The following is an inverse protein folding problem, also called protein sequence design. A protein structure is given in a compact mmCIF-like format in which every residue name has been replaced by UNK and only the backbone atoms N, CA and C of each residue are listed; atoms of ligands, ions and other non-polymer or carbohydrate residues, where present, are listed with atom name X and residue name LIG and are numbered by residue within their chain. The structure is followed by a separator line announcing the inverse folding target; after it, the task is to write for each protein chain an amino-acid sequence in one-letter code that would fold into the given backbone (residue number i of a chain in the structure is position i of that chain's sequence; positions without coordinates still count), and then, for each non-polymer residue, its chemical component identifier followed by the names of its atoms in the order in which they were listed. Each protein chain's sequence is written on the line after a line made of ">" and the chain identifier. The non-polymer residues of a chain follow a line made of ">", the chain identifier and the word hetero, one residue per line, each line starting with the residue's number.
data_IF_188889904964
#
_entry.id   IF_188889904964
#
_cell.length_a   1.000
_cell.length_b   1.000
_cell.length_c   1.000
_cell.angle_alpha   90.00
_cell.angle_beta   90.00
_cell.angle_gamma   90.00
#
_symmetry.space_group_name_H-M   'P 1'
#
loop_
_entity.id
_entity.type
_entity.pdbx_description
1 polymer ?
#
# COMPACT_ATOMS: atom_id res chain seq x y z
N UNK A 1 8.79 -24.75 8.52
CA UNK A 1 7.94 -23.12 8.00
C UNK A 1 6.66 -23.51 8.19
N UNK A 2 5.91 -23.07 8.54
CA UNK A 2 3.77 -22.72 8.26
C UNK A 2 4.13 -23.24 7.00
N UNK A 3 3.83 -23.81 6.52
CA UNK A 3 3.07 -23.79 5.08
C UNK A 3 1.93 -22.32 4.76
N UNK A 4 2.45 -21.44 4.65
CA UNK A 4 1.69 -20.25 4.13
C UNK A 4 0.32 -20.58 2.73
N UNK A 5 -0.59 -20.80 4.04
CA UNK A 5 -1.85 -21.07 3.27
C UNK A 5 -2.36 -19.87 2.24
N UNK A 6 -1.59 -19.97 0.78
CA UNK A 6 -1.78 -19.42 -0.34
C UNK A 6 -3.02 -18.93 -0.48
N UNK A 7 -3.29 -18.12 -0.01
CA UNK A 7 -4.81 -17.16 -0.01
C UNK A 7 -4.87 -17.00 -1.83
N UNK A 8 -6.22 -17.18 -2.25
CA UNK A 8 -6.70 -17.15 -3.59
C UNK A 8 -6.27 -15.29 -4.19
N UNK A 9 -6.58 -14.77 -2.72
CA UNK A 9 -6.30 -13.31 -3.01
C UNK A 9 -5.10 -13.06 -2.88
N UNK A 10 -3.92 -13.66 -2.67
CA UNK A 10 -2.59 -13.16 -2.87
C UNK A 10 -2.03 -13.92 -4.12
N UNK A 11 -2.65 -14.69 -4.98
CA UNK A 11 -2.13 -14.74 -6.26
C UNK A 11 -3.03 -13.85 -6.80
N UNK A 12 -4.03 -13.57 -6.94
CA UNK A 12 -4.45 -12.24 -7.32
C UNK A 12 -4.07 -11.28 -7.50
N UNK A 13 -3.21 -10.53 -6.36
CA UNK A 13 -2.91 -9.12 -6.56
C UNK A 13 -1.46 -9.02 -6.93
N UNK A 14 -0.60 -10.36 -7.58
CA UNK A 14 0.33 -10.25 -8.40
C UNK A 14 -0.12 -10.65 -9.96
N UNK A 15 -1.55 -11.74 -9.82
CA UNK A 15 -1.27 -11.97 -11.30
C UNK A 15 -1.87 -11.22 -12.08
N UNK A 16 -2.72 -10.27 -11.03
CA UNK A 16 -3.50 -8.93 -12.13
C UNK A 16 -2.63 -7.89 -12.65
N UNK A 17 -2.13 -7.23 -11.93
CA UNK A 17 -0.97 -6.35 -12.55
C UNK A 17 -0.08 -6.82 -13.14
N UNK A 18 0.61 -8.07 -13.44
CA UNK A 18 1.14 -9.05 -14.08
C UNK A 18 0.59 -9.33 -15.56
N UNK A 19 -0.48 -9.63 -15.72
CA UNK A 19 -1.23 -10.04 -16.91
C UNK A 19 -1.79 -8.93 -17.63
N UNK A 20 -1.91 -7.66 -16.80
CA UNK A 20 -2.32 -6.43 -17.33
C UNK A 20 -0.40 -5.64 -17.90
N UNK A 21 0.62 -5.92 -16.97
CA UNK A 21 1.64 -5.62 -17.82
C UNK A 21 2.58 -6.70 -18.95
N UNK A 22 1.90 -7.83 -18.98
CA UNK A 22 2.22 -8.54 -20.44
C UNK A 22 1.23 -8.28 -21.52
N UNK A 23 0.07 -8.25 -20.83
CA UNK A 23 -1.17 -7.83 -22.40
C UNK A 23 -1.32 -6.28 -23.24
N UNK A 24 -0.31 -5.15 -22.16
CA UNK A 24 0.68 -4.12 -23.09
C UNK A 24 1.92 -4.93 -23.87
N UNK A 25 2.77 -5.57 -23.12
CA UNK A 25 3.70 -6.23 -23.90
C UNK A 25 2.79 -6.81 -25.05
N UNK A 26 1.63 -8.14 -25.22
CA UNK A 26 1.77 -8.37 -26.74
C UNK A 26 0.68 -7.52 -27.23
N UNK A 27 0.36 -6.28 -27.06
CA UNK A 27 -0.76 -4.82 -27.32
C UNK A 27 0.73 -4.39 -28.52
N UNK A 28 1.76 -3.85 -27.78
CA UNK A 28 3.47 -3.83 -28.44
C UNK A 28 3.67 -4.37 -29.13
N UNK A 29 4.11 -5.80 -28.97
CA UNK A 29 4.67 -6.88 -29.88
C UNK A 29 4.20 -6.83 -31.09
N UNK A 30 2.64 -6.90 -31.36
CA UNK A 30 1.58 -7.13 -32.36
C UNK A 30 1.42 -8.91 -32.01
N UNK A 31 -0.11 -9.19 -32.29
CA UNK A 31 -0.47 -10.57 -32.77
C UNK A 31 0.85 -11.50 -33.62
N UNK A 32 1.15 -11.01 -34.60
CA UNK A 32 2.12 -11.73 -35.26
C UNK A 32 3.13 -12.84 -34.73
N UNK A 33 4.09 -11.94 -33.81
CA UNK A 33 4.88 -12.76 -32.52
C UNK A 33 4.17 -13.54 -31.42
N UNK A 34 3.36 -13.48 -31.69
CA UNK A 34 2.36 -13.73 -29.91
C UNK A 34 1.48 -14.88 -30.68
N UNK A 35 0.60 -15.49 -31.55
CA UNK A 35 -0.18 -16.44 -31.78
C UNK A 35 0.29 -17.76 -31.46
N UNK A 36 1.50 -17.94 -30.71
CA UNK A 36 2.16 -19.44 -30.05
C UNK A 36 2.29 -19.49 -28.55
N UNK A 37 2.03 -18.25 -27.99
CA UNK A 37 1.79 -17.59 -26.49
C UNK A 37 0.73 -18.28 -26.22
N UNK A 38 0.35 -20.04 -25.64
CA UNK A 38 -0.78 -19.87 -24.93
C UNK A 38 -1.01 -18.97 -23.89
N UNK A 39 -2.70 -18.59 -23.10
CA UNK A 39 -2.68 -18.38 -22.09
C UNK A 39 -2.11 -18.77 -21.01
N UNK A 40 -2.14 -19.90 -20.61
CA UNK A 40 -0.95 -20.20 -19.39
C UNK A 40 0.44 -19.59 -18.93
N UNK A 41 1.11 -19.95 -20.33
CA UNK A 41 2.33 -18.71 -20.38
C UNK A 41 2.12 -17.61 -20.30
N UNK A 42 0.75 -16.86 -20.64
CA UNK A 42 0.70 -15.74 -19.76
C UNK A 42 0.26 -15.57 -18.51
N UNK A 43 -0.37 -16.73 -17.80
CA UNK A 43 -1.11 -16.59 -16.77
C UNK A 43 0.84 -16.60 -15.76
N UNK A 44 1.45 -17.67 -16.30
CA UNK A 44 2.78 -17.96 -15.11
C UNK A 44 3.35 -16.24 -15.73
N UNK A 45 4.25 -16.16 -16.78
CA UNK A 45 4.83 -14.53 -17.21
C UNK A 45 4.14 -13.76 -16.27
N UNK A 46 2.99 -13.48 -16.45
CA UNK A 46 2.09 -12.55 -15.62
C UNK A 46 2.09 -12.16 -14.07
N UNK A 47 2.39 -13.94 -13.32
CA UNK A 47 2.77 -14.21 -11.91
C UNK A 47 4.02 -13.52 -11.73
N UNK A 48 5.31 -14.13 -12.48
CA UNK A 48 6.88 -13.79 -11.99
C UNK A 48 6.94 -11.98 -13.14
N UNK A 49 6.19 -11.21 -13.41
CA UNK A 49 6.13 -10.13 -13.85
C UNK A 49 5.67 -9.59 -12.72
N UNK A 50 4.11 -9.68 -11.82
CA UNK A 50 3.89 -8.76 -11.09
C UNK A 50 4.40 -9.54 -9.80
N UNK A 51 5.14 -10.12 -9.32
CA UNK A 51 6.29 -10.15 -8.33
C UNK A 51 7.59 -9.95 -8.35
N UNK A 52 7.99 -9.41 -9.68
CA UNK A 52 9.22 -8.44 -9.68
C UNK A 52 8.43 -7.21 -9.38
N UNK A 53 7.66 -6.30 -10.04
CA UNK A 53 6.99 -5.59 -9.90
C UNK A 53 6.92 -5.15 -8.35
N UNK A 54 5.74 -5.95 -7.85
CA UNK A 54 5.64 -6.03 -6.35
C UNK A 54 7.39 -5.71 -5.75
N UNK A 55 7.86 -7.19 -6.03
CA UNK A 55 9.77 -6.68 -5.37
C UNK A 55 10.21 -5.02 -5.56
N UNK A 56 9.94 -4.68 -6.93
CA UNK A 56 10.92 -3.01 -7.03
C UNK A 56 9.54 -2.37 -6.00
N UNK A 57 8.64 -2.23 -6.00
CA UNK A 57 7.43 -1.39 -5.58
C UNK A 57 7.70 -1.42 -3.75
N UNK A 58 8.67 -2.60 -3.53
CA UNK A 58 8.74 -2.50 -2.18
C UNK A 58 10.33 -1.60 -1.82
N UNK A 59 10.94 -1.50 -2.60
CA UNK A 59 12.19 -1.11 -2.74
C UNK A 59 12.32 0.60 -3.21
N UNK A 60 11.57 0.78 -4.30
CA UNK A 60 10.76 2.20 -4.75
C UNK A 60 9.99 2.93 -3.43
N UNK A 61 11.11 3.99 -2.32
CA UNK A 61 9.98 4.31 -1.45
C UNK A 61 9.27 5.33 -1.97
N UNK A 62 7.91 5.93 -2.44
CA UNK A 62 7.59 6.27 -3.60
C UNK A 62 6.98 7.56 -2.84
N UNK A 63 7.12 7.60 -1.27
CA UNK A 63 6.55 8.57 -0.56
C UNK A 63 6.91 9.88 -0.95
N UNK A 64 7.87 10.33 -1.22
CA UNK A 64 8.03 11.76 -1.79
C UNK A 64 7.96 11.59 -3.25
N UNK A 65 7.54 10.94 -4.09
CA UNK A 65 7.13 11.13 -5.26
C UNK A 65 5.53 11.63 -5.08
N UNK A 66 4.82 10.56 -4.31
CA UNK A 66 3.93 10.29 -3.93
C UNK A 66 3.16 11.85 -3.57
N UNK A 67 4.14 12.38 -2.43
CA UNK A 67 3.88 13.55 -1.53
C UNK A 67 3.78 14.82 -2.61
N UNK A 68 5.22 14.81 -3.67
CA UNK A 68 4.82 15.97 -4.34
C UNK A 68 4.01 16.00 -5.84
N UNK A 69 3.65 15.16 -5.83
CA UNK A 69 2.34 14.52 -6.84
C UNK A 69 1.02 15.16 -6.19
N UNK A 70 0.88 14.86 -4.94
CA UNK A 70 -0.47 14.55 -4.06
C UNK A 70 -0.24 17.02 -3.82
N UNK A 71 1.10 17.45 -3.43
CA UNK A 71 0.98 18.73 -3.12
C UNK A 71 0.68 19.53 -3.95
N UNK A 72 1.09 18.92 -5.58
CA UNK A 72 0.42 19.82 -6.46
C UNK A 72 -0.73 19.43 -7.20
N UNK A 73 -1.56 18.00 -6.75
CA UNK A 73 -2.99 18.10 -7.12
C UNK A 73 -4.27 18.56 -6.48
N UNK A 74 -3.70 18.57 -4.96
CA UNK A 74 -4.50 19.06 -3.76
C UNK A 74 -4.17 20.78 -3.08
N UNK A 75 -3.02 21.27 -3.99
CA UNK A 75 -3.28 22.49 -3.15
C UNK A 75 -2.54 23.13 -2.09
N UNK A 76 -2.56 21.82 -1.41
CA UNK A 76 -2.16 21.75 0.25
C UNK A 76 -0.27 21.65 -0.05
N UNK A 77 0.30 22.00 1.14
CA UNK A 77 1.71 22.34 1.12
C UNK A 77 1.83 20.83 1.67
N UNK A 78 1.50 19.81 1.34
CA UNK A 78 1.94 18.39 1.66
C UNK A 78 3.45 18.23 1.51
N UNK A 79 4.11 18.98 3.00
CA UNK A 79 4.95 18.26 2.88
C UNK A 79 5.03 16.53 3.17
N UNK A 80 5.56 15.49 2.13
CA UNK A 80 5.26 14.54 2.36
C UNK A 80 5.91 13.73 3.53
N UNK A 81 6.56 14.15 4.76
CA UNK A 81 6.47 14.32 5.92
C UNK A 81 5.01 14.06 6.42
N UNK A 82 4.18 15.54 6.13
CA UNK A 82 3.12 15.96 6.70
C UNK A 82 1.93 14.33 7.15
N UNK A 83 1.81 13.29 6.56
CA UNK A 83 1.07 12.63 7.09
C UNK A 83 1.91 11.41 8.05
N UNK A 84 3.39 11.12 7.75
CA UNK A 84 4.05 10.39 8.38
C UNK A 84 4.58 11.09 9.86
N UNK A 85 4.54 12.02 9.78
CA UNK A 85 4.34 13.16 10.56
C UNK A 85 2.66 13.17 11.72
N UNK A 86 1.80 13.10 10.89
CA UNK A 86 1.09 13.32 11.34
C UNK A 86 0.47 11.93 12.41
N UNK A 87 0.65 10.94 11.96
CA UNK A 87 0.36 9.64 12.90
C UNK A 87 1.69 9.50 13.87
N UNK A 88 2.94 10.07 13.35
CA UNK A 88 4.50 9.95 14.22
C UNK A 88 3.82 11.02 14.84
N UNK A 89 3.21 12.41 14.98
CA UNK A 89 3.74 13.51 15.89
C UNK A 89 1.72 13.23 16.70
N UNK A 90 0.85 12.08 16.24
CA UNK A 90 -0.74 12.17 16.83
C UNK A 90 0.01 10.97 17.88
N UNK A 91 1.24 10.04 17.59
CA UNK A 91 1.49 8.60 18.83
C UNK A 91 2.39 9.53 19.14
N UNK A 92 3.49 10.96 18.90
CA UNK A 92 4.02 11.50 19.50
C UNK A 92 3.62 12.59 20.79
N UNK A 93 2.39 12.96 20.19
CA UNK A 93 1.63 13.98 21.35
C UNK A 93 0.56 13.09 22.16
N UNK A 94 0.45 12.08 21.81
CA UNK A 94 -0.11 10.72 22.94
C UNK A 94 0.96 10.47 23.40
N UNK A 95 2.25 10.27 23.28
CA UNK A 95 3.23 10.12 24.31
C UNK A 95 3.56 10.75 25.12
N UNK A 96 3.61 12.53 25.06
CA UNK A 96 4.35 13.61 25.41
C UNK A 96 3.34 14.43 26.12
N UNK A 97 1.98 13.79 26.11
CA UNK A 97 1.31 14.63 26.82
C UNK A 97 0.76 15.87 27.19
N UNK A 98 1.29 16.46 26.11
CA UNK A 98 0.97 18.13 25.60
C UNK A 98 -0.72 18.04 24.85
N UNK A 99 -1.60 18.38 25.11
CA UNK A 99 -2.55 19.28 24.69
C UNK A 99 -2.44 20.00 23.79
N UNK A 100 -1.77 20.16 22.99
CA UNK A 100 -2.00 21.57 22.30
C UNK A 100 -2.60 21.54 21.44
N UNK A 101 -3.73 22.13 21.75
CA UNK A 101 -5.44 21.93 20.63
C UNK A 101 -5.85 22.97 19.81
N UNK A 102 -4.99 22.93 18.92
CA UNK A 102 -4.70 23.49 17.66
C UNK A 102 -5.14 22.60 16.45
N UNK A 103 -6.66 22.70 16.12
CA UNK A 103 -7.40 23.06 15.29
C UNK A 103 -7.65 22.20 13.92
N UNK A 104 -7.02 20.41 14.34
CA UNK A 104 -6.96 19.82 13.17
C UNK A 104 -8.25 19.23 13.42
N UNK A 105 -9.37 19.70 13.37
CA UNK A 105 -10.57 18.62 13.19
C UNK A 105 -10.58 18.61 11.54
N UNK A 106 -9.96 16.96 11.09
CA UNK A 106 -10.65 16.73 9.55
C UNK A 106 -11.04 15.31 9.78
N UNK A 107 -12.33 15.15 9.59
CA UNK A 107 -13.28 13.99 9.70
C UNK A 107 -12.73 12.98 9.43
N UNK A 108 -13.20 11.80 10.31
CA UNK A 108 -12.66 10.00 10.01
C UNK A 108 -11.96 9.91 10.47
N UNK A 109 -10.91 10.24 10.90
CA UNK A 109 -9.97 9.58 11.95
C UNK A 109 -10.23 8.98 12.80
N UNK A 110 -9.58 8.02 13.61
CA UNK A 110 -9.50 6.75 14.45
C UNK A 110 -9.25 8.00 15.53
N UNK A 111 -10.27 7.50 17.17
CA UNK A 111 -10.40 8.23 17.73
C UNK A 111 -8.96 8.04 18.82
N UNK A 112 -8.36 9.63 19.04
CA UNK A 112 -7.04 9.88 19.42
C UNK A 112 -6.77 8.97 21.06
N UNK A 113 -7.76 9.17 21.95
CA UNK A 113 -7.76 7.94 22.76
C UNK A 113 -7.90 6.38 22.05
N UNK A 114 -8.11 5.81 21.53
CA UNK A 114 -8.39 4.39 21.14
C UNK A 114 -6.96 4.10 20.53
N UNK A 115 -6.09 5.53 19.85
CA UNK A 115 -4.64 5.05 19.29
C UNK A 115 -3.59 5.24 20.75
N UNK A 116 -3.96 5.76 21.73
CA UNK A 116 -3.13 6.14 22.76
C UNK A 116 -3.09 4.48 23.24
N UNK A 117 -3.94 4.47 23.83
CA UNK A 117 -5.20 3.31 24.76
C UNK A 117 -3.71 1.38 23.75
N UNK A 118 -4.35 1.94 22.59
CA UNK A 118 -3.53 0.56 21.67
C UNK A 118 -1.60 0.38 21.35
N UNK A 119 -1.08 1.66 22.12
CA UNK A 119 -0.17 2.21 21.66
C UNK A 119 0.19 1.29 23.35
N UNK A 120 -0.41 1.88 24.90
CA UNK A 120 0.49 1.76 25.60
C UNK A 120 0.10 -0.18 25.84
N UNK A 121 -1.33 -0.37 25.22
CA UNK A 121 -1.44 -2.32 25.45
C UNK A 121 -0.33 -2.78 24.74
N UNK A 122 0.15 -2.29 23.33
CA UNK A 122 1.09 -2.91 22.82
C UNK A 122 2.49 -2.77 23.80
N UNK A 123 2.82 -1.57 24.32
CA UNK A 123 3.97 -1.56 24.70
C UNK A 123 3.74 -2.39 26.09
N UNK A 124 3.11 -2.16 26.81
CA UNK A 124 2.85 -3.14 28.35
C UNK A 124 3.25 -4.97 27.47
N UNK A 125 2.48 -4.95 26.65
CA UNK A 125 3.30 -6.45 26.01
C UNK A 125 4.34 -6.85 25.45
N UNK A 126 5.09 -5.74 24.81
CA UNK A 126 6.35 -5.68 24.05
C UNK A 126 7.62 -5.70 25.71
N UNK A 127 7.27 -4.83 26.55
CA UNK A 127 7.96 -4.60 27.86
C UNK A 127 8.23 -5.79 28.67
N UNK A 128 7.33 -7.19 28.70
CA UNK A 128 7.79 -8.04 28.97
C UNK A 128 8.83 -9.28 28.09
N UNK A 129 8.80 -8.98 26.76
CA UNK A 129 9.69 -8.98 25.59
C UNK A 129 10.83 -8.08 25.68
N UNK A 130 11.92 -8.16 26.12
CA UNK A 130 13.45 -7.32 26.41
C UNK A 130 13.19 -6.81 25.19
N UNK A 131 13.09 -5.62 24.85
CA UNK A 131 13.64 -5.25 23.48
C UNK A 131 14.11 -3.80 23.76
N UNK A 132 15.20 -3.78 23.96
CA UNK A 132 16.99 -2.72 24.36
C UNK A 132 16.51 -1.44 23.03
N UNK A 133 15.24 -1.17 22.95
CA UNK A 133 14.88 -0.67 21.62
C UNK A 133 14.82 1.08 22.86
N UNK A 134 15.58 2.28 21.68
CA UNK A 134 15.24 3.86 22.15
C UNK A 134 13.40 3.92 22.70
N UNK A 135 13.42 5.00 23.11
CA UNK A 135 11.82 4.87 23.78
C UNK A 135 11.27 5.61 22.56
N UNK A 136 12.32 6.38 21.75
CA UNK A 136 11.22 7.06 20.62
C UNK A 136 11.30 6.48 19.43
N UNK A 137 11.37 5.39 19.07
CA UNK A 137 11.17 4.53 17.82
C UNK A 137 9.70 3.53 17.92
N UNK A 138 9.05 4.09 17.00
CA UNK A 138 7.47 3.96 17.03
C UNK A 138 7.83 2.26 16.27
N UNK A 139 8.26 2.06 15.23
CA UNK A 139 8.84 1.03 14.47
C UNK A 139 8.49 -0.47 15.11
N UNK A 140 9.86 -0.86 16.14
CA UNK A 140 9.36 -1.90 17.00
C UNK A 140 7.92 -1.85 17.24
N UNK A 141 7.07 -1.26 18.08
CA UNK A 141 5.51 -1.39 18.38
C UNK A 141 4.73 -1.69 16.97
N UNK A 142 5.01 -1.05 16.21
CA UNK A 142 4.57 -1.13 14.68
C UNK A 142 4.33 -2.42 14.43
N UNK A 143 5.62 -2.69 13.98
CA UNK A 143 5.83 -4.23 13.43
C UNK A 143 5.23 -5.50 14.52
N UNK A 144 5.42 -5.03 15.69
CA UNK A 144 4.86 -6.35 16.72
C UNK A 144 3.37 -5.87 17.10
N UNK A 145 2.81 -5.11 16.84
CA UNK A 145 1.28 -4.72 15.92
C UNK A 145 0.64 -5.99 14.66
N UNK A 146 1.91 -5.51 13.42
CA UNK A 146 1.41 -6.01 12.51
C UNK A 146 1.92 -7.36 12.34
N UNK A 147 2.83 -8.01 13.26
CA UNK A 147 3.11 -9.31 13.89
C UNK A 147 1.83 -9.97 14.67
N UNK A 148 0.94 -9.13 15.44
CA UNK A 148 0.01 -9.86 16.10
C UNK A 148 -1.28 -9.72 15.44
N UNK A 149 -1.50 -8.92 14.39
CA UNK A 149 -2.66 -9.12 13.07
C UNK A 149 -2.27 -10.23 12.70
N UNK A 150 -1.06 -10.47 12.19
CA UNK A 150 -0.52 -11.51 11.77
C UNK A 150 -1.33 -12.92 11.47
N UNK A 151 -1.88 -13.54 9.74
CA UNK A 151 -2.53 -14.66 9.83
C UNK A 151 -4.14 -14.51 10.36
N UNK A 152 -4.45 -13.29 10.92
CA UNK A 152 -6.22 -12.96 11.35
C UNK A 152 -6.85 -12.58 9.92
N UNK A 153 -8.40 -12.84 9.89
CA UNK A 153 -9.08 -11.92 9.04
C UNK A 153 -9.59 -11.12 9.52
N UNK A 154 -9.06 -9.96 9.25
CA UNK A 154 -8.83 -8.28 10.07
C UNK A 154 -9.52 -7.37 8.81
N UNK A 155 -9.75 -6.37 8.99
CA UNK A 155 -10.07 -5.61 7.95
C UNK A 155 -8.28 -4.82 7.80
N UNK A 156 -7.74 -4.58 9.20
CA UNK A 156 -6.52 -4.14 8.15
C UNK A 156 -5.81 -5.09 7.15
N UNK A 157 -5.66 -6.43 7.47
CA UNK A 157 -5.42 -6.95 6.47
C UNK A 157 -6.37 -7.06 4.92
N UNK A 158 -7.46 -7.29 4.74
CA UNK A 158 -7.64 -6.21 3.20
C UNK A 158 -7.59 -5.44 3.45
N UNK A 159 -7.66 -4.20 3.74
CA UNK A 159 -7.10 -2.90 3.05
C UNK A 159 -5.61 -3.19 2.78
N UNK A 160 -4.49 -3.87 3.93
CA UNK A 160 -3.03 -4.45 2.63
C UNK A 160 -3.04 -4.60 1.84
N UNK A 161 -4.05 -5.72 1.41
CA UNK A 161 -3.77 -6.04 0.19
C UNK A 161 -3.98 -5.24 -0.92
N UNK A 162 -5.22 -4.50 -0.63
CA UNK A 162 -5.64 -3.72 -1.56
C UNK A 162 -4.74 -2.34 -2.06
N UNK A 163 -4.32 -2.09 -1.19
CA UNK A 163 -3.06 -0.74 -0.81
C UNK A 163 -1.79 -1.45 -1.81
N UNK A 164 -1.14 -2.99 -1.98
CA UNK A 164 -0.50 -3.58 -2.12
C UNK A 164 -0.82 -3.63 -3.69
N UNK A 165 -2.00 -4.14 -3.57
CA UNK A 165 -3.11 -4.00 -5.74
C UNK A 165 -2.15 -2.93 -6.45
N UNK A 166 -3.10 -1.78 -6.01
CA UNK A 166 -3.06 -0.57 -6.48
C UNK A 166 -1.73 0.54 -6.30
N UNK A 167 -0.67 -0.40 -5.47
CA UNK A 167 0.47 0.27 -5.63
C UNK A 167 0.86 -0.59 -6.97
N UNK A 168 1.13 -1.96 -7.04
CA UNK A 168 1.27 -2.27 -7.95
C UNK A 168 0.75 -2.07 -9.64
N UNK A 169 -0.65 -2.29 -9.85
CA UNK A 169 -1.16 -1.50 -10.80
C UNK A 169 -0.62 0.19 -11.16
N UNK A 170 -0.47 1.00 -9.96
CA UNK A 170 -0.03 2.43 -10.12
C UNK A 170 1.66 2.21 -11.06
N UNK A 171 2.27 1.40 -10.29
CA UNK A 171 3.74 1.20 -10.63
C UNK A 171 3.96 0.54 -12.83
N UNK A 172 2.57 -0.16 -12.69
CA UNK A 172 2.56 -0.66 -13.58
C UNK A 172 2.32 0.34 -15.21
N UNK A 173 1.27 0.89 -14.82
CA UNK A 173 1.08 1.99 -15.38
C UNK A 173 1.99 3.92 -15.32
N UNK A 174 2.54 3.66 -14.28
CA UNK A 174 4.13 4.56 -14.61
C UNK A 174 4.91 4.11 -15.54
N UNK A 175 5.51 2.84 -15.30
CA UNK A 175 5.77 2.15 -16.96
C UNK A 175 5.36 2.53 -18.13
N UNK A 176 3.98 2.13 -18.27
CA UNK A 176 3.15 2.59 -19.54
C UNK A 176 3.32 3.81 -20.04
N UNK A 177 3.48 4.89 -19.32
CA UNK A 177 3.60 6.33 -19.80
C UNK A 177 5.18 6.34 -20.44
N UNK A 178 6.08 5.92 -20.58
CA UNK A 178 7.23 6.24 -21.16
C UNK A 178 7.21 4.61 -22.42
N UNK A 179 6.78 3.37 -22.34
CA UNK A 179 7.18 2.43 -23.30
C UNK A 179 5.86 2.66 -24.16
N UNK A 180 4.74 2.88 -24.21
CA UNK A 180 3.79 3.14 -24.80
C UNK A 180 3.76 3.80 -25.93
N UNK A 181 4.01 5.31 -25.20
CA UNK A 181 4.02 6.53 -26.34
C UNK A 181 5.54 6.46 -26.90
N UNK A 182 6.41 6.11 -26.77
CA UNK A 182 7.90 5.15 -27.54
C UNK A 182 7.42 4.40 -28.54
N UNK A 183 6.86 3.46 -28.37
CA UNK A 183 6.46 2.51 -29.63
C UNK A 183 5.84 2.98 -30.40
N UNK A 184 4.31 4.12 -29.99
CA UNK A 184 3.46 4.08 -30.83
C UNK A 184 3.74 5.35 -31.80
N UNK A 185 4.76 6.03 -31.14
CA UNK A 185 5.27 7.52 -31.86
C UNK A 185 5.95 6.96 -33.53
N UNK A 186 6.21 5.84 -33.18
CA UNK A 186 7.35 4.95 -34.72
C UNK A 186 5.70 5.09 -35.69
N UNK A 187 4.79 4.60 -35.24
CA UNK A 187 3.38 3.99 -36.35
C UNK A 187 1.99 4.77 -36.12
N UNK A 188 2.16 5.56 -35.43
CA UNK A 188 0.81 6.33 -35.10
C UNK A 188 1.09 7.78 -35.26
N UNK A 189 0.42 8.65 -36.06
CA UNK A 189 0.58 10.09 -36.26
C UNK A 189 0.37 10.80 -34.50
N UNK A 190 1.03 12.22 -34.25
CA UNK A 190 1.49 12.69 -33.03
C UNK A 190 0.65 13.15 -32.51
N UNK A 191 -1.11 13.09 -32.96
CA UNK A 191 -1.88 13.21 -31.85
C UNK A 191 -2.45 12.11 -31.34
N UNK A 192 -2.50 11.17 -32.00
CA UNK A 192 -2.74 9.83 -31.47
C UNK A 192 -1.90 9.14 -30.10
N UNK A 193 -1.05 9.74 -30.24
CA UNK A 193 -0.06 9.74 -28.93
C UNK A 193 -0.26 10.62 -28.11
N UNK A 194 -0.34 11.91 -28.62
CA UNK A 194 -1.07 12.63 -27.02
C UNK A 194 -2.10 12.58 -26.63
N UNK A 195 -3.40 11.63 -27.43
CA UNK A 195 -4.41 11.42 -27.17
C UNK A 195 -3.89 10.57 -25.87
N UNK A 196 -2.91 9.12 -26.44
CA UNK A 196 -2.39 7.74 -25.55
C UNK A 196 -1.85 8.09 -23.92
N UNK A 197 -0.94 9.15 -24.50
CA UNK A 197 -0.29 9.72 -22.96
C UNK A 197 -1.52 10.73 -22.34
N UNK A 198 -2.29 11.21 -22.49
CA UNK A 198 -2.90 12.04 -22.12
C UNK A 198 -4.63 10.99 -20.67
N UNK A 199 -4.75 9.91 -21.59
CA UNK A 199 -5.27 8.76 -20.77
C UNK A 199 -4.49 8.04 -19.99
N UNK A 200 -2.93 7.43 -20.29
CA UNK A 200 -2.35 7.34 -18.89
C UNK A 200 -2.31 7.67 -17.70
N UNK A 201 -1.96 9.36 -17.95
CA UNK A 201 -1.87 9.86 -17.14
C UNK A 201 -3.18 10.22 -16.55
N UNK A 202 -4.27 10.08 -16.52
CA UNK A 202 -5.40 10.39 -16.31
C UNK A 202 -5.44 8.78 -15.26
N UNK A 203 -5.65 7.92 -15.97
CA UNK A 203 -5.51 6.43 -15.44
C UNK A 203 -4.54 6.36 -14.05
N UNK A 204 -2.93 7.25 -14.18
CA UNK A 204 -1.72 6.92 -13.01
C UNK A 204 -2.69 7.76 -11.75
N UNK A 205 -3.20 9.05 -12.51
CA UNK A 205 -3.60 10.01 -11.23
C UNK A 205 -5.26 9.19 -10.72
N UNK A 206 -5.91 8.55 -10.95
CA UNK A 206 -6.90 7.30 -10.70
C UNK A 206 -6.12 6.57 -9.41
N UNK A 207 -5.18 5.95 -9.89
CA UNK A 207 -4.48 4.65 -9.16
C UNK A 207 -3.77 5.08 -8.00
N UNK A 208 -3.53 6.31 -8.36
CA UNK A 208 -2.62 6.77 -6.85
C UNK A 208 -3.31 7.84 -6.17
N UNK A 209 -4.00 8.48 -6.76
CA UNK A 209 -5.70 8.44 -5.63
C UNK A 209 -6.41 7.18 -4.74
N UNK A 210 -6.58 5.73 -5.43
CA UNK A 210 -7.21 4.74 -4.65
C UNK A 210 -5.74 4.17 -3.92
N UNK A 211 -4.94 4.28 -4.09
CA UNK A 211 -3.82 4.06 -3.44
C UNK A 211 -3.42 5.00 -2.15
N UNK A 212 -3.59 6.21 -2.24
CA UNK A 212 -3.10 7.09 -0.95
C UNK A 212 -4.69 6.75 -0.05
N UNK A 213 -5.82 6.35 -0.72
CA UNK A 213 -7.25 6.39 -0.39
C UNK A 213 -7.52 4.92 0.39
N UNK A 214 -6.60 3.75 -0.08
CA UNK A 214 -6.44 2.42 0.64
C UNK A 214 -5.11 2.50 1.71
N UNK A 215 -4.51 3.53 1.58
CA UNK A 215 -3.26 3.51 2.48
C UNK A 215 -3.72 4.12 3.91
N UNK A 216 -4.51 5.17 3.48
CA UNK A 216 -5.47 5.74 5.20
C UNK A 216 -6.60 5.01 5.26
N UNK A 217 -7.51 4.12 4.60
CA UNK A 217 -7.91 3.44 5.55
C UNK A 217 -7.01 1.61 6.13
N UNK A 218 -5.47 1.47 5.51
CA UNK A 218 -5.14 0.43 6.01
C UNK A 218 -4.58 0.68 7.68
N UNK A 219 -4.03 2.25 7.23
CA UNK A 219 -3.91 2.84 9.05
C UNK A 219 -4.91 3.34 9.87
N UNK A 220 -6.23 3.27 9.88
CA UNK A 220 -7.48 3.32 10.61
C UNK A 220 -7.47 1.73 11.51
N UNK A 221 -8.11 0.94 10.05
CA UNK A 221 -8.47 -0.66 10.52
C UNK A 221 -7.62 -0.86 11.73
N UNK A 222 -6.03 -0.87 10.97
CA UNK A 222 -4.61 -1.34 12.20
C UNK A 222 -5.05 -1.04 13.52
N UNK A 223 -5.33 0.36 14.20
CA UNK A 223 -5.72 0.88 15.30
C UNK A 223 -7.22 0.25 15.58
N UNK A 224 -8.37 -0.24 15.13
CA UNK A 224 -9.44 -0.28 15.47
C UNK A 224 -9.04 -2.08 15.51
N UNK A 225 -8.39 -2.40 14.34
CA UNK A 225 -8.22 -4.13 14.65
C UNK A 225 -7.40 -4.08 15.90
N UNK A 226 -6.39 -3.60 16.16
CA UNK A 226 -5.32 -3.74 17.13
C UNK A 226 -6.38 -3.53 18.68
N UNK A 227 -7.36 -2.54 19.09
CA UNK A 227 -8.19 -2.37 19.76
C UNK A 227 -8.87 -3.54 20.13
N UNK A 228 -9.39 -4.06 19.50
CA UNK A 228 -10.51 -5.24 19.23
C UNK A 228 -9.48 -6.35 19.82
N UNK A 229 -8.68 -6.64 19.30
CA UNK A 229 -7.63 -7.91 19.30
C UNK A 229 -6.90 -7.72 20.94
N UNK A 230 -6.68 -6.56 21.40
CA UNK A 230 -5.81 -6.56 22.46
C UNK A 230 -7.10 -6.77 23.55
N UNK A 231 -7.90 -6.04 23.37
CA UNK A 231 -9.18 -6.40 24.43
C UNK A 231 -9.14 -7.88 24.67
N UNK A 232 -9.31 -9.23 23.74
CA UNK A 232 -9.89 -10.18 23.90
C UNK A 232 -8.57 -10.75 25.08
N UNK A 233 -8.81 -11.11 26.10
CA UNK A 233 -8.12 -12.27 27.08
C UNK A 233 -7.50 -13.26 26.83
N UNK A 234 -6.12 -13.51 26.99
CA UNK A 234 -5.10 -14.52 26.54
C UNK A 234 -5.72 -15.79 26.71
N UNK A 235 -6.39 -15.64 27.13
CA UNK A 235 -7.13 -17.56 28.25
C UNK A 235 -7.93 -17.86 27.01
N UNK A 236 -8.57 -17.15 26.72
CA UNK A 236 -9.44 -18.35 24.93
C UNK A 236 -8.64 -18.23 23.29
N UNK A 237 -7.45 -18.16 23.58
CA UNK A 237 -6.40 -18.01 22.34
C UNK A 237 -5.97 -19.68 22.66
N UNK A 238 -5.49 -20.33 23.10
CA UNK A 238 -5.08 -21.41 22.83
C UNK A 238 -5.92 -22.58 23.01
N UNK A 239 -7.18 -22.48 22.54
CA UNK A 239 -8.47 -23.23 22.11
C UNK A 239 -8.60 -23.61 20.72
N UNK A 240 -7.63 -23.08 19.73
CA UNK A 240 -8.43 -23.83 18.14
C UNK A 240 -7.04 -23.81 17.27
#
# INVERSE_FOLDING_TARGET
>A
MPVSNLNLYDVLVDLIPGTFAVGIGVLLFGPGNLTTISGLFLLVAGYVAGRILHAIGSLLRPAKLIAAVLAVIYGDDVDGKGKVRFVRSRIKAAFEGNNDDSGLERAGSVDDEVVIEVVAKLEKRMSGTQTEGKPDDIEPLRRFGEAFLYGRNTLYRKYEMLTTFYRSLWLVSVLSLFVVPAYYSVQVGSVAVFAIVAVLLLLNLLLLRQHVKFTDKKSQAFFNDLHIELDVPDQNRTGS
#
